data_IF_512720169384
#
_entry.id   IF_512720169384
#
_cell.length_a   1.000
_cell.length_b   1.000
_cell.length_c   1.000
_cell.angle_alpha   90.00
_cell.angle_beta   90.00
_cell.angle_gamma   90.00
#
_symmetry.space_group_name_H-M   'P 1'
#
loop_
_entity.id
_entity.type
_entity.pdbx_description
1 polymer ?
#
# COMPACT_ATOMS: atom_id res chain seq x y z
N UNK A 1 -25.03 -20.26 6.79
CA UNK A 1 -23.99 -20.52 5.45
C UNK A 1 -23.68 -22.36 5.66
N UNK A 2 -23.80 -23.21 4.28
CA UNK A 2 -23.68 -24.55 4.33
C UNK A 2 -22.32 -24.77 3.82
N UNK A 3 -21.51 -25.82 4.79
CA UNK A 3 -19.97 -26.47 4.23
C UNK A 3 -19.95 -26.69 2.86
N UNK A 4 -20.32 -27.07 2.15
CA UNK A 4 -20.35 -26.99 1.10
C UNK A 4 -20.31 -25.59 0.06
N UNK A 5 -21.16 -24.18 0.72
CA UNK A 5 -21.08 -22.96 0.00
C UNK A 5 -19.68 -22.26 0.28
N UNK A 6 -18.73 -22.79 1.81
CA UNK A 6 -17.81 -22.59 2.17
C UNK A 6 -16.63 -23.06 1.26
N UNK A 7 -16.21 -24.19 1.24
CA UNK A 7 -15.57 -25.41 0.28
C UNK A 7 -15.76 -24.50 -0.93
N UNK A 8 -16.61 -24.35 -1.86
CA UNK A 8 -16.57 -24.19 -3.00
C UNK A 8 -16.25 -22.25 -3.71
N UNK A 9 -16.37 -21.43 -2.05
CA UNK A 9 -16.25 -20.22 -2.51
C UNK A 9 -14.32 -19.97 -2.04
N UNK A 10 -13.46 -21.00 -1.39
CA UNK A 10 -12.29 -21.00 -1.20
C UNK A 10 -11.92 -22.19 -2.22
N UNK A 11 -12.45 -22.65 -2.63
CA UNK A 11 -11.88 -23.29 -4.17
C UNK A 11 -11.73 -22.38 -5.45
N UNK A 12 -12.75 -21.74 -5.58
CA UNK A 12 -12.58 -19.99 -6.50
C UNK A 12 -11.62 -19.24 -5.81
N UNK A 13 -11.63 -18.62 -4.89
CA UNK A 13 -10.47 -17.86 -4.66
C UNK A 13 -8.92 -18.64 -4.75
N UNK A 14 -8.53 -19.68 -4.44
CA UNK A 14 -7.24 -20.68 -4.61
C UNK A 14 -7.15 -20.75 -6.49
N UNK A 15 -8.74 -21.09 -7.20
CA UNK A 15 -8.20 -20.97 -8.52
C UNK A 15 -7.94 -19.47 -9.08
N UNK A 16 -8.32 -18.65 -8.77
CA UNK A 16 -7.84 -17.12 -9.65
C UNK A 16 -6.47 -16.94 -8.48
N UNK A 17 -6.05 -16.96 -7.18
CA UNK A 17 -4.96 -17.12 -6.89
C UNK A 17 -4.04 -17.86 -7.67
N UNK A 18 -4.05 -19.34 -8.14
CA UNK A 18 -3.25 -19.92 -8.64
C UNK A 18 -2.86 -19.61 -9.78
N UNK A 19 -3.74 -18.73 -11.50
CA UNK A 19 -3.95 -17.55 -12.55
C UNK A 19 -2.88 -16.92 -12.41
N UNK A 20 -3.09 -16.38 -11.57
CA UNK A 20 -2.24 -15.07 -11.28
C UNK A 20 -0.92 -15.64 -10.74
N UNK A 21 -0.53 -16.38 -10.15
CA UNK A 21 0.72 -17.55 -9.93
C UNK A 21 1.45 -17.34 -10.65
N UNK A 22 0.33 -17.89 -12.11
CA UNK A 22 1.44 -18.77 -13.13
C UNK A 22 1.80 -17.64 -14.15
N UNK A 23 0.75 -16.30 -14.01
CA UNK A 23 1.43 -14.92 -14.98
C UNK A 23 2.59 -14.53 -14.56
N UNK A 24 3.19 -14.44 -12.77
CA UNK A 24 3.53 -13.93 -12.47
C UNK A 24 4.79 -15.22 -13.04
N UNK A 25 5.08 -16.37 -12.82
CA UNK A 25 5.90 -17.05 -13.37
C UNK A 25 6.14 -16.74 -14.64
N UNK A 26 5.83 -16.40 -15.74
CA UNK A 26 5.68 -15.92 -17.12
C UNK A 26 6.46 -14.80 -16.95
N UNK A 27 5.44 -13.78 -16.29
CA UNK A 27 6.42 -12.23 -16.12
C UNK A 27 7.66 -12.29 -15.62
N UNK A 28 8.18 -12.90 -15.11
CA UNK A 28 9.49 -12.10 -14.04
C UNK A 28 10.12 -12.86 -14.86
N UNK A 29 10.20 -13.53 -16.04
CA UNK A 29 11.65 -13.68 -17.21
C UNK A 29 11.60 -12.66 -18.38
N UNK A 30 10.54 -11.35 -18.00
CA UNK A 30 10.42 -10.77 -18.89
C UNK A 30 11.90 -9.71 -18.76
N UNK A 31 12.69 -10.01 -19.73
CA UNK A 31 14.09 -9.12 -19.75
C UNK A 31 14.03 -8.01 -20.04
N UNK A 32 12.66 -7.34 -20.83
CA UNK A 32 12.87 -6.56 -21.29
C UNK A 32 12.34 -5.22 -19.89
N UNK A 33 12.02 -5.60 -18.67
CA UNK A 33 11.49 -4.80 -17.90
C UNK A 33 12.15 -5.39 -16.86
N UNK A 34 13.13 -4.99 -16.35
CA UNK A 34 13.94 -5.78 -15.21
C UNK A 34 12.96 -5.60 -13.48
N UNK A 35 12.20 -4.06 -13.83
CA UNK A 35 11.31 -3.56 -12.21
C UNK A 35 10.24 -4.80 -12.26
N UNK A 36 9.44 -5.52 -13.62
CA UNK A 36 8.72 -5.87 -13.39
C UNK A 36 8.70 -7.40 -12.96
N UNK A 37 10.05 -8.19 -13.57
CA UNK A 37 11.22 -9.14 -12.80
C UNK A 37 11.09 -8.87 -10.78
N UNK A 38 11.54 -7.93 -10.31
CA UNK A 38 11.50 -7.76 -9.08
C UNK A 38 9.94 -7.76 -8.48
N UNK A 39 8.68 -6.79 -8.91
CA UNK A 39 7.54 -6.72 -8.95
C UNK A 39 6.83 -8.27 -8.87
N UNK A 40 7.04 -9.16 -9.73
CA UNK A 40 6.81 -10.20 -9.80
C UNK A 40 7.19 -11.23 -8.86
N UNK A 41 8.16 -11.13 -8.28
CA UNK A 41 8.57 -12.24 -7.31
C UNK A 41 7.91 -11.82 -5.73
N UNK A 42 7.62 -10.44 -5.57
CA UNK A 42 7.12 -9.87 -4.42
C UNK A 42 5.97 -10.30 -4.52
N UNK A 43 4.76 -10.41 -5.63
CA UNK A 43 3.83 -11.21 -5.96
C UNK A 43 3.35 -12.82 -5.94
N UNK A 44 4.70 -13.03 -6.28
CA UNK A 44 4.80 -14.90 -6.18
C UNK A 44 4.92 -14.91 -5.11
N UNK A 45 5.56 -14.28 -4.18
CA UNK A 45 5.89 -15.01 -2.43
C UNK A 45 4.47 -14.56 -2.18
N UNK A 46 3.71 -13.79 -2.09
CA UNK A 46 2.43 -12.95 -1.20
C UNK A 46 1.68 -14.09 -1.60
N UNK A 47 1.40 -14.70 -3.31
CA UNK A 47 0.29 -14.90 -3.69
C UNK A 47 0.64 -16.82 -2.77
N UNK A 48 1.68 -17.19 -2.81
CA UNK A 48 2.49 -18.19 -2.64
C UNK A 48 1.54 -18.34 -0.75
N UNK A 49 1.81 -17.43 0.08
CA UNK A 49 1.25 -17.60 1.05
C UNK A 49 -0.47 -17.13 1.24
N UNK A 50 -1.37 -16.61 0.31
CA UNK A 50 -2.55 -16.84 -0.19
C UNK A 50 -2.78 -18.31 0.30
N UNK A 51 -2.62 -19.06 -1.01
CA UNK A 51 -2.58 -20.08 -1.07
C UNK A 51 -2.47 -20.98 -0.16
N UNK A 52 -1.54 -20.91 0.47
CA UNK A 52 -1.02 -22.02 1.43
C UNK A 52 -2.53 -21.60 2.85
N UNK A 53 -2.48 -19.80 3.26
CA UNK A 53 -3.87 -19.52 4.11
C UNK A 53 -5.05 -20.48 3.36
N UNK A 54 -5.39 -20.36 2.00
CA UNK A 54 -6.68 -20.60 1.80
C UNK A 54 -6.48 -22.77 1.73
N UNK A 55 -5.42 -22.87 1.70
CA UNK A 55 -5.23 -24.32 1.70
C UNK A 55 -5.53 -24.75 3.10
N UNK A 56 -5.01 -24.08 4.24
CA UNK A 56 -5.68 -24.43 5.68
C UNK A 56 -7.13 -23.97 6.12
N UNK A 57 -7.48 -22.55 5.52
CA UNK A 57 -8.73 -22.85 5.68
C UNK A 57 -9.87 -23.87 5.16
N UNK A 58 -9.20 -24.20 4.47
CA UNK A 58 -10.13 -25.48 3.54
C UNK A 58 -10.03 -26.90 4.08
N UNK A 59 -9.17 -26.69 5.18
CA UNK A 59 -9.11 -27.95 5.88
C UNK A 59 -10.90 -28.75 6.54
N UNK A 60 -11.28 -29.76 6.60
CA UNK A 60 -12.40 -30.13 7.27
C UNK A 60 -12.77 -29.44 8.38
N UNK A 61 -12.24 -29.44 9.21
CA UNK A 61 -12.33 -29.08 10.70
C UNK A 61 -12.40 -27.71 10.43
N UNK A 62 -11.43 -26.98 9.80
CA UNK A 62 -11.56 -25.33 9.75
C UNK A 62 -12.93 -25.25 9.28
N UNK A 63 -13.07 -25.47 8.16
CA UNK A 63 -14.74 -25.25 7.55
C UNK A 63 -15.60 -25.65 8.51
N UNK A 64 -15.86 -26.33 9.04
CA UNK A 64 -16.82 -27.12 10.07
C UNK A 64 -17.12 -26.09 11.48
N UNK A 65 -15.95 -25.83 12.05
CA UNK A 65 -15.59 -25.04 12.65
C UNK A 65 -16.59 -23.71 12.59
N UNK A 66 -15.83 -22.62 11.58
CA UNK A 66 -16.12 -21.67 10.93
C UNK A 66 -17.67 -21.73 10.75
N UNK A 67 -17.93 -22.79 10.07
CA UNK A 67 -19.48 -22.86 9.71
C UNK A 67 -20.44 -23.01 11.28
N UNK A 68 -19.78 -23.95 12.04
CA UNK A 68 -20.47 -24.10 13.24
C UNK A 68 -20.95 -22.93 14.05
N UNK A 69 -19.97 -22.02 14.76
CA UNK A 69 -19.73 -20.58 14.92
C UNK A 69 -21.05 -19.84 14.31
N UNK A 70 -20.94 -19.93 12.80
CA UNK A 70 -21.15 -18.47 11.67
C UNK A 70 -23.07 -19.55 12.33
N UNK A 71 -23.63 -20.43 12.09
CA UNK A 71 -24.71 -20.68 12.64
C UNK A 71 -25.29 -20.73 13.95
N UNK A 72 -24.47 -21.01 14.80
CA UNK A 72 -24.63 -20.16 16.55
C UNK A 72 -25.00 -18.74 16.54
N UNK A 73 -23.87 -18.23 15.97
CA UNK A 73 -23.91 -16.79 15.78
C UNK A 73 -25.50 -16.18 15.21
N UNK A 74 -26.00 -16.57 14.02
CA UNK A 74 -27.22 -16.51 13.07
C UNK A 74 -28.57 -16.53 14.11
N UNK A 75 -28.37 -17.70 14.93
CA UNK A 75 -29.28 -18.13 15.91
C UNK A 75 -29.34 -17.37 16.75
N UNK A 76 -28.16 -16.90 17.64
CA UNK A 76 -28.42 -15.84 18.92
C UNK A 76 -27.73 -16.73 19.81
N UNK A 77 -27.47 -18.52 19.65
CA UNK A 77 -27.36 -19.07 20.70
C UNK A 77 -25.99 -19.64 20.91
N UNK A 78 -24.87 -18.40 20.88
CA UNK A 78 -23.85 -18.65 20.75
C UNK A 78 -22.91 -17.98 22.64
N UNK A 79 -22.67 -19.13 23.32
CA UNK A 79 -21.72 -18.38 24.65
C UNK A 79 -20.71 -17.49 24.39
N UNK A 80 -20.34 -17.06 25.61
CA UNK A 80 -19.53 -15.47 25.43
C UNK A 80 -17.59 -16.52 25.21
N UNK A 81 -17.95 -17.22 25.47
CA UNK A 81 -16.54 -17.89 25.53
C UNK A 81 -16.47 -18.43 23.93
N UNK A 82 -17.77 -18.88 23.32
CA UNK A 82 -17.36 -18.99 21.72
C UNK A 82 -17.86 -17.22 21.02
N UNK A 83 -18.14 -16.88 21.84
CA UNK A 83 -18.04 -15.48 21.38
C UNK A 83 -16.64 -14.74 20.83
N UNK A 84 -15.92 -15.24 21.82
CA UNK A 84 -14.10 -14.98 21.66
C UNK A 84 -13.87 -15.72 20.39
N UNK A 85 -14.20 -16.78 20.20
CA UNK A 85 -13.68 -18.01 19.46
C UNK A 85 -14.50 -17.23 17.60
N UNK A 86 -15.65 -16.91 18.02
CA UNK A 86 -16.59 -16.33 17.09
C UNK A 86 -15.79 -14.80 16.53
N UNK A 87 -15.81 -13.74 17.27
CA UNK A 87 -14.87 -12.89 16.90
C UNK A 87 -13.65 -13.38 16.39
N UNK A 88 -12.46 -14.38 16.57
CA UNK A 88 -11.63 -14.58 16.20
C UNK A 88 -11.92 -15.60 14.37
N UNK A 89 -13.34 -16.12 14.37
CA UNK A 89 -13.51 -16.80 13.16
C UNK A 89 -14.66 -15.70 12.44
N UNK A 90 -15.08 -14.56 13.03
CA UNK A 90 -15.96 -13.31 12.37
C UNK A 90 -14.83 -12.32 11.24
N UNK A 91 -13.48 -12.38 11.94
CA UNK A 91 -12.28 -12.29 11.51
C UNK A 91 -12.02 -12.90 10.48
N UNK A 92 -12.23 -14.26 10.12
CA UNK A 92 -12.24 -15.47 8.80
C UNK A 92 -13.40 -14.98 7.85
N UNK A 93 -14.64 -13.86 8.20
CA UNK A 93 -15.32 -13.53 6.94
C UNK A 93 -14.90 -12.18 6.56
N UNK A 94 -14.37 -10.95 7.40
CA UNK A 94 -13.34 -10.52 7.24
C UNK A 94 -12.28 -10.51 6.43
N UNK A 95 -11.80 -12.38 6.63
CA UNK A 95 -10.88 -12.82 6.03
C UNK A 95 -11.12 -12.97 4.69
N UNK A 96 -12.12 -13.51 4.22
CA UNK A 96 -12.22 -13.75 2.69
C UNK A 96 -12.97 -12.74 2.20
N UNK A 97 -13.23 -11.66 2.36
CA UNK A 97 -13.20 -10.22 2.11
C UNK A 97 -11.93 -9.74 1.82
N UNK A 98 -11.01 -10.05 2.57
CA UNK A 98 -10.01 -9.49 2.75
C UNK A 98 -9.01 -10.62 1.68
N UNK A 99 -9.24 -11.64 1.29
CA UNK A 99 -8.58 -12.95 0.70
C UNK A 99 -8.61 -12.72 -0.87
N UNK A 100 -9.95 -11.78 -0.97
CA UNK A 100 -10.21 -11.69 -2.28
C UNK A 100 -9.77 -10.32 -3.17
N UNK A 101 -9.61 -9.23 -2.20
CA UNK A 101 -8.56 -7.87 -1.94
C UNK A 101 -7.63 -8.21 -1.85
N UNK A 102 -6.73 -8.92 -1.60
CA UNK A 102 -5.64 -9.30 -1.29
C UNK A 102 -5.03 -9.87 -2.74
N UNK A 103 -6.06 -11.28 -3.20
CA UNK A 103 -5.97 -12.12 -4.36
C UNK A 103 -6.06 -10.62 -5.50
N UNK A 104 -6.75 -9.98 -5.67
CA UNK A 104 -7.53 -9.24 -6.56
C UNK A 104 -6.39 -7.89 -6.81
N UNK A 105 -5.66 -7.48 -5.58
CA UNK A 105 -5.02 -6.44 -5.54
C UNK A 105 -3.68 -6.84 -5.84
N UNK A 106 -3.44 -8.07 -6.18
CA UNK A 106 -1.85 -8.54 -6.40
C UNK A 106 -2.70 -9.39 -8.52
N UNK A 107 -3.56 -9.10 -8.74
CA UNK A 107 -3.62 -9.21 -9.89
C UNK A 107 -2.54 -8.38 -10.96
N UNK A 108 -2.20 -9.02 -11.90
CA UNK A 108 -0.99 -8.15 -12.65
C UNK A 108 -1.77 -7.10 -13.71
N UNK A 109 -3.32 -7.44 -13.68
CA UNK A 109 -3.79 -5.82 -13.70
C UNK A 109 -3.33 -4.83 -13.13
N UNK A 110 -3.74 -5.06 -11.54
CA UNK A 110 -3.96 -4.02 -10.86
C UNK A 110 -2.32 -3.54 -10.48
N UNK A 111 -1.50 -4.63 -10.39
CA UNK A 111 -0.16 -4.34 -9.36
C UNK A 111 1.00 -4.11 -10.96
N UNK A 112 0.87 -4.47 -11.90
CA UNK A 112 1.21 -4.21 -13.46
C UNK A 112 0.52 -3.11 -13.28
N UNK A 113 -0.10 -3.25 -14.83
CA UNK A 113 -0.76 -2.34 -15.57
C UNK A 113 -1.34 -0.95 -15.21
N UNK A 114 -2.03 -1.00 -13.89
CA UNK A 114 -3.31 0.23 -13.70
C UNK A 114 -2.45 0.85 -12.22
N UNK A 115 -1.59 0.12 -11.34
CA UNK A 115 -0.62 0.75 -10.41
C UNK A 115 -1.75 1.35 -9.57
N UNK A 116 -2.86 1.53 -9.34
CA UNK A 116 -3.83 2.30 -8.42
C UNK A 116 -4.03 1.98 -6.70
N UNK A 117 -3.23 0.80 -5.83
CA UNK A 117 -3.47 0.72 -4.66
C UNK A 117 -3.44 1.47 -3.93
N UNK A 118 -2.80 2.48 -4.26
CA UNK A 118 -2.73 3.41 -3.54
C UNK A 118 -3.80 4.94 -3.46
N UNK A 119 -4.86 4.36 -4.19
CA UNK A 119 -5.98 5.01 -4.02
C UNK A 119 -6.95 5.31 -2.81
N UNK A 120 -7.47 5.82 -2.42
CA UNK A 120 -8.36 5.57 -1.41
C UNK A 120 -9.87 5.82 -1.50
N UNK A 121 -10.09 6.85 -2.93
CA UNK A 121 -11.09 7.05 -3.00
C UNK A 121 -12.24 5.58 -3.22
N UNK A 122 -13.57 5.82 -3.07
CA UNK A 122 -14.49 4.76 -3.34
C UNK A 122 -14.77 3.77 -2.44
N UNK A 123 -15.48 2.62 -3.32
CA UNK A 123 -15.99 1.28 -2.37
C UNK A 123 -14.69 0.34 -2.49
N UNK A 124 -14.20 -0.55 -2.02
CA UNK A 124 -13.08 -1.76 -1.76
C UNK A 124 -13.92 -2.45 -2.56
N UNK A 125 -15.29 -2.62 -3.38
CA UNK A 125 -15.92 -3.41 -4.19
C UNK A 125 -15.55 -2.78 -5.68
N UNK A 126 -15.74 -1.55 -5.66
CA UNK A 126 -15.46 -1.45 -7.31
C UNK A 126 -13.94 -0.96 -7.57
N UNK A 127 -12.66 -1.43 -6.40
CA UNK A 127 -11.42 -1.67 -6.73
C UNK A 127 -11.44 -3.18 -7.12
N UNK A 128 -12.15 -4.05 -6.55
CA UNK A 128 -11.96 -5.67 -6.76
C UNK A 128 -12.79 -5.83 -8.23
N UNK A 129 -14.05 -5.06 -8.36
CA UNK A 129 -14.30 -5.44 -9.77
C UNK A 129 -13.56 -4.70 -11.08
N UNK A 130 -12.76 -3.77 -10.89
CA UNK A 130 -11.74 -3.75 -11.61
C UNK A 130 -10.49 -4.57 -11.47
N UNK A 131 -9.96 -4.79 -10.68
CA UNK A 131 -9.08 -5.93 -10.20
C UNK A 131 -9.21 -7.12 -10.74
N UNK A 132 -10.40 -7.95 -10.69
CA UNK A 132 -10.81 -8.70 -11.54
C UNK A 132 -11.28 -8.74 -13.05
N UNK A 133 -11.04 -7.66 -13.56
CA UNK A 133 -11.50 -7.32 -14.65
C UNK A 133 -13.15 -7.33 -14.94
N UNK A 134 -14.03 -6.77 -14.20
CA UNK A 134 -15.61 -6.85 -14.14
C UNK A 134 -15.97 -5.77 -14.48
N UNK A 135 -15.13 -4.63 -14.10
CA UNK A 135 -15.59 -3.72 -14.30
C UNK A 135 -14.25 -2.58 -15.21
N UNK A 136 -14.15 -1.51 -15.94
CA UNK A 136 -12.95 -0.81 -16.44
C UNK A 136 -13.02 0.35 -15.49
N UNK A 137 -11.35 0.27 -15.34
CA UNK A 137 -10.77 2.09 -14.46
C UNK A 137 -12.05 2.86 -14.96
N UNK A 138 -12.43 3.31 -15.78
CA UNK A 138 -13.07 4.42 -15.73
C UNK A 138 -14.55 4.90 -15.09
N UNK A 139 -14.88 3.64 -13.75
CA UNK A 139 -15.91 4.26 -12.76
C UNK A 139 -15.11 4.77 -12.24
N UNK A 140 -13.61 5.36 -11.86
CA UNK A 140 -13.25 6.15 -10.91
C UNK A 140 -13.55 7.39 -10.92
N UNK A 141 -14.25 7.64 -13.05
CA UNK A 141 -13.96 9.34 -13.00
C UNK A 141 -15.05 9.72 -12.51
N UNK A 142 -16.03 9.06 -11.54
CA UNK A 142 -17.14 9.54 -11.19
C UNK A 142 -16.25 10.34 -9.67
N UNK A 143 -15.10 10.24 -9.42
CA UNK A 143 -14.25 11.40 -8.37
C UNK A 143 -13.66 12.02 -8.57
N UNK A 144 -13.51 12.25 -9.38
CA UNK A 144 -12.67 13.65 -10.56
C UNK A 144 -13.28 14.82 -9.95
N UNK A 145 -14.63 15.06 -10.24
CA UNK A 145 -15.14 16.59 -9.49
C UNK A 145 -14.62 16.86 -8.36
N UNK A 146 -15.19 15.70 -7.08
CA UNK A 146 -14.71 15.92 -5.53
C UNK A 146 -13.17 15.72 -5.43
N UNK A 147 -12.47 15.95 -6.62
CA UNK A 147 -10.81 15.84 -6.38
C UNK A 147 -10.53 17.25 -6.64
N UNK A 148 -11.18 17.48 -7.60
CA UNK A 148 -11.01 18.93 -8.34
C UNK A 148 -11.48 19.98 -7.39
N UNK A 149 -12.32 19.85 -6.33
CA UNK A 149 -12.83 20.64 -5.29
C UNK A 149 -11.75 20.43 -4.67
N UNK A 150 -11.01 19.30 -4.53
CA UNK A 150 -10.32 19.07 -3.05
C UNK A 150 -8.93 20.36 -3.67
N UNK A 151 -9.08 20.19 -4.66
CA UNK A 151 -7.47 21.05 -5.15
C UNK A 151 -7.74 22.60 -5.26
N UNK A 152 -9.03 22.93 -5.53
CA UNK A 152 -9.65 24.44 -5.64
C UNK A 152 -9.58 25.28 -4.08
N UNK A 153 -10.49 23.89 -3.19
CA UNK A 153 -10.59 24.73 -2.11
C UNK A 153 -9.30 24.58 -1.20
N UNK A 154 -8.66 23.48 -1.14
CA UNK A 154 -7.72 23.03 -0.20
C UNK A 154 -6.24 23.12 -0.02
N UNK A 155 -5.86 22.81 -1.55
CA UNK A 155 -4.65 22.87 -2.16
C UNK A 155 -4.06 23.96 -2.47
N UNK A 156 -4.55 24.89 -3.36
CA UNK A 156 -4.56 26.18 -3.86
C UNK A 156 -4.18 27.19 -3.46
N UNK A 157 -5.14 27.36 -1.76
CA UNK A 157 -5.20 28.45 -0.64
C UNK A 157 -3.94 28.17 -0.24
N UNK A 158 -3.14 27.01 0.43
CA UNK A 158 -2.36 26.80 1.44
C UNK A 158 -1.18 27.26 0.17
N UNK A 159 -0.60 26.47 -0.80
CA UNK A 159 0.11 26.71 -1.96
C UNK A 159 0.27 28.43 -2.05
N UNK A 160 -0.97 29.30 -2.23
CA UNK A 160 -0.82 30.47 -2.80
C UNK A 160 0.01 31.35 -1.72
N UNK A 161 0.27 30.92 -0.34
CA UNK A 161 0.73 31.72 0.82
C UNK A 161 2.80 31.62 0.72
N UNK A 162 2.93 31.01 -0.29
CA UNK A 162 4.26 30.28 -0.71
C UNK A 162 4.74 30.78 -1.86
N UNK A 163 5.50 31.83 -1.99
CA UNK A 163 6.43 32.73 -3.44
C UNK A 163 6.52 31.65 -4.09
N UNK A 164 7.27 30.49 -3.68
CA UNK A 164 7.94 29.14 -4.48
C UNK A 164 7.05 28.71 -5.23
N UNK A 165 5.91 28.65 -4.74
CA UNK A 165 5.16 27.83 -5.63
C UNK A 165 3.59 28.73 -6.77
N UNK A 166 4.53 29.77 -7.07
CA UNK A 166 3.74 31.03 -7.98
C UNK A 166 3.68 30.07 -9.54
N UNK A 167 4.40 29.73 -10.12
CA UNK A 167 4.85 28.78 -11.41
C UNK A 167 3.79 27.64 -11.29
N UNK A 168 3.87 27.04 -10.43
CA UNK A 168 2.94 25.86 -10.16
C UNK A 168 1.77 25.61 -10.08
N UNK A 169 1.44 26.99 -9.33
CA UNK A 169 0.09 27.50 -8.83
C UNK A 169 -0.55 27.45 -10.24
N UNK A 170 -0.04 28.60 -11.58
CA UNK A 170 -0.20 28.55 -12.48
C UNK A 170 -0.79 27.67 -13.11
N UNK A 171 0.50 26.33 -13.74
CA UNK A 171 0.11 25.52 -13.88
C UNK A 171 -1.35 24.67 -13.42
N UNK A 172 -1.46 24.25 -12.02
CA UNK A 172 -2.53 23.62 -11.62
C UNK A 172 -3.54 24.14 -12.07
N UNK A 173 -3.71 25.91 -12.05
CA UNK A 173 -5.17 26.48 -12.65
C UNK A 173 -5.61 26.34 -13.96
N UNK A 174 -4.78 26.35 -14.76
CA UNK A 174 -5.08 26.03 -16.30
C UNK A 174 -5.46 24.71 -16.49
N UNK A 175 -4.56 23.65 -15.79
CA UNK A 175 -4.84 22.37 -15.87
C UNK A 175 -6.52 21.76 -15.33
N UNK A 176 -6.73 22.27 -14.12
CA UNK A 176 -8.46 22.43 -13.73
C UNK A 176 -9.35 22.99 -14.73
N UNK A 177 -8.97 24.46 -15.50
CA UNK A 177 -9.60 25.13 -16.03
C UNK A 177 -9.54 24.30 -17.36
N UNK A 178 -9.17 23.26 -17.76
CA UNK A 178 -9.06 22.33 -19.28
C UNK A 178 -9.75 21.27 -18.66
N UNK A 179 -9.61 20.65 -17.39
CA UNK A 179 -10.33 19.67 -16.86
C UNK A 179 -11.86 19.94 -16.85
N UNK A 180 -12.28 21.12 -16.41
CA UNK A 180 -13.71 21.85 -15.93
C UNK A 180 -14.42 21.85 -17.88
N UNK A 181 -13.37 22.20 -19.09
CA UNK A 181 -14.16 22.35 -20.39
C UNK A 181 -14.02 21.05 -20.65
N UNK A 182 -13.71 19.45 -20.26
CA UNK A 182 -13.11 18.37 -20.73
C UNK A 182 -12.24 18.26 -21.39
N UNK A 183 -10.96 19.11 -21.52
CA UNK A 183 -9.56 19.34 -22.41
C UNK A 183 -9.12 18.28 -21.65
N UNK A 184 -8.89 17.14 -21.62
CA UNK A 184 -8.69 15.99 -21.17
C UNK A 184 -6.86 15.65 -21.78
N UNK A 185 -6.09 16.52 -23.24
CA UNK A 185 -4.80 16.06 -23.29
C UNK A 185 -4.02 16.87 -22.83
N UNK A 186 -4.70 18.14 -22.44
CA UNK A 186 -4.31 19.33 -22.19
C UNK A 186 -4.32 19.47 -20.61
N UNK A 187 -5.14 19.07 -19.78
CA UNK A 187 -4.94 18.95 -18.36
C UNK A 187 -4.18 17.99 -17.85
N UNK A 188 -4.06 16.68 -18.72
CA UNK A 188 -3.35 15.65 -18.46
C UNK A 188 -1.52 16.12 -18.42
N UNK A 189 -1.46 16.27 -19.36
CA UNK A 189 -0.16 17.06 -20.06
C UNK A 189 0.14 17.82 -18.66
N UNK A 190 -0.96 18.58 -18.46
CA UNK A 190 -0.43 20.10 -17.35
C UNK A 190 -0.23 19.26 -16.01
N UNK A 191 -1.05 18.37 -15.19
CA UNK A 191 -1.36 18.07 -14.35
C UNK A 191 0.12 17.37 -13.80
N UNK A 192 0.46 16.67 -14.69
CA UNK A 192 1.62 15.46 -15.44
C UNK A 192 2.85 16.51 -14.30
N UNK A 193 3.31 17.51 -15.38
CA UNK A 193 4.00 18.51 -15.44
C UNK A 193 3.60 18.83 -13.93
N UNK A 194 3.08 19.71 -13.22
CA UNK A 194 2.61 19.98 -12.17
C UNK A 194 3.22 19.04 -10.85
N UNK A 195 3.12 17.83 -10.84
CA UNK A 195 2.97 16.59 -9.98
C UNK A 195 4.32 17.06 -10.13
N UNK A 196 5.49 16.81 -11.21
CA UNK A 196 6.75 16.72 -11.44
C UNK A 196 7.43 17.80 -10.23
N UNK A 197 7.08 18.94 -11.06
CA UNK A 197 7.41 20.29 -10.37
C UNK A 197 7.04 20.47 -8.75
N UNK A 198 5.97 19.99 -8.22
CA UNK A 198 5.81 19.56 -6.47
C UNK A 198 7.01 18.94 -6.09
N UNK A 199 6.47 17.82 -6.42
CA UNK A 199 7.34 16.66 -6.10
C UNK A 199 9.38 17.35 -6.31
N UNK A 200 9.69 17.57 -7.17
CA UNK A 200 11.22 18.34 -6.87
C UNK A 200 11.46 19.41 -5.97
N UNK A 201 10.39 20.19 -5.87
CA UNK A 201 10.40 21.55 -4.96
C UNK A 201 10.21 21.07 -3.52
N UNK A 202 9.05 20.12 -3.05
CA UNK A 202 9.16 19.06 -1.74
C UNK A 202 10.31 18.29 -1.91
N UNK A 203 11.41 17.58 -2.57
CA UNK A 203 12.10 17.44 -2.68
C UNK A 203 13.66 17.67 -2.09
N UNK A 204 13.41 18.94 -2.91
CA UNK A 204 14.88 20.25 -2.26
C UNK A 204 14.20 20.54 -0.90
N UNK A 205 13.16 21.31 -0.21
CA UNK A 205 13.05 21.26 1.11
C UNK A 205 13.56 20.19 1.81
N UNK A 206 13.35 19.04 1.82
CA UNK A 206 13.26 17.59 2.61
C UNK A 206 14.73 17.33 2.63
N UNK A 207 15.68 17.48 1.11
CA UNK A 207 16.81 17.71 1.16
C UNK A 207 17.68 18.97 2.05
N UNK A 208 17.37 19.58 1.91
CA UNK A 208 18.00 20.90 2.86
C UNK A 208 18.12 20.49 4.08
N UNK A 209 16.57 20.22 4.34
CA UNK A 209 16.46 20.14 6.20
C UNK A 209 17.27 18.83 6.69
N UNK A 210 17.50 17.61 5.67
CA UNK A 210 18.68 16.62 5.61
C UNK A 210 20.07 16.97 5.57
N UNK A 211 20.28 17.85 4.84
CA UNK A 211 21.65 18.02 4.54
C UNK A 211 21.98 19.85 4.82
N UNK A 212 21.97 20.39 5.94
CA UNK A 212 22.32 21.92 6.69
C UNK A 212 23.38 22.30 6.76
N UNK A 213 24.01 21.76 6.13
CA UNK A 213 26.25 22.30 5.53
C UNK A 213 25.79 22.74 4.13
N UNK A 214 24.84 22.11 3.66
CA UNK A 214 25.38 22.96 1.74
C UNK A 214 24.45 23.75 1.81
N UNK A 215 24.97 24.75 0.71
CA UNK A 215 24.32 25.65 0.22
C UNK A 215 23.45 25.57 -0.79
N UNK A 216 22.33 26.43 -1.08
CA UNK A 216 21.35 26.65 -1.85
C UNK A 216 21.61 25.79 -3.53
N UNK A 217 22.65 26.35 -3.86
CA UNK A 217 23.29 25.74 -4.73
C UNK A 217 24.01 24.33 -5.51
N UNK A 218 24.15 23.87 -4.44
CA UNK A 218 24.76 22.37 -4.48
C UNK A 218 23.62 21.58 -4.38
N UNK A 219 22.07 22.20 -3.31
CA UNK A 219 20.77 21.37 -3.56
C UNK A 219 20.49 21.48 -4.58
N UNK A 220 20.50 22.30 -5.13
CA UNK A 220 19.69 22.37 -6.32
C UNK A 220 20.71 21.74 -7.59
N UNK A 221 21.93 21.75 -7.75
CA UNK A 221 22.86 21.13 -8.91
C UNK A 221 22.09 19.12 -8.00
N UNK A 222 22.03 19.00 -6.92
CA UNK A 222 21.45 17.30 -6.68
C UNK A 222 19.92 17.48 -7.19
N UNK A 223 18.88 18.25 -6.61
CA UNK A 223 17.64 18.10 -7.28
C UNK A 223 17.21 18.29 -8.19
N UNK A 224 17.70 19.02 -9.28
CA UNK A 224 17.88 19.62 -10.37
C UNK A 224 18.07 19.17 -11.75
N UNK A 225 19.44 19.18 -11.48
CA UNK A 225 21.10 18.66 -12.51
C UNK A 225 21.25 17.60 -12.82
N UNK A 226 21.29 16.84 -11.46
CA UNK A 226 21.51 15.05 -11.17
C UNK A 226 21.07 14.20 -11.40
N UNK A 227 19.33 14.49 -11.65
CA UNK A 227 18.52 13.58 -12.08
C UNK A 227 17.51 13.89 -12.93
N UNK A 228 17.75 13.24 -14.24
CA UNK A 228 17.04 13.09 -15.40
C UNK A 228 15.51 13.05 -15.21
N UNK A 229 15.45 12.78 -14.49
CA UNK A 229 14.03 12.30 -14.44
C UNK A 229 13.38 11.98 -12.85
N UNK A 230 12.14 12.60 -12.62
CA UNK A 230 11.38 12.11 -11.58
C UNK A 230 11.56 10.71 -10.92
N UNK A 231 11.45 9.55 -11.53
CA UNK A 231 11.64 8.38 -11.21
C UNK A 231 13.05 7.92 -10.59
N UNK A 232 14.29 8.98 -11.23
CA UNK A 232 15.57 8.53 -11.01
C UNK A 232 15.73 9.59 -9.61
N UNK A 233 15.53 10.79 -9.68
CA UNK A 233 15.23 11.52 -8.41
C UNK A 233 14.75 10.62 -6.80
N UNK A 234 13.65 10.22 -7.53
CA UNK A 234 12.65 9.05 -6.48
C UNK A 234 13.80 7.98 -5.96
N UNK A 235 14.24 7.19 -6.63
CA UNK A 235 14.47 5.89 -6.69
C UNK A 235 16.04 5.86 -6.29
N UNK A 236 16.76 6.95 -6.81
CA UNK A 236 18.25 7.20 -6.52
C UNK A 236 19.09 8.52 -5.75
N UNK A 237 17.82 8.93 -5.07
CA UNK A 237 18.41 10.09 -4.45
C UNK A 237 18.67 9.39 -2.89
N UNK A 238 19.73 9.94 -2.89
CA UNK A 238 20.48 9.44 -1.08
C UNK A 238 19.27 10.05 -0.56
N UNK A 239 18.34 9.62 0.37
CA UNK A 239 17.23 10.32 1.46
C UNK A 239 17.88 9.31 2.49
N UNK A 240 17.46 10.49 3.47
CA UNK A 240 17.66 9.88 5.01
C UNK A 240 16.86 9.27 5.70
N UNK A 241 16.61 8.12 5.62
CA UNK A 241 15.22 7.29 6.21
C UNK A 241 14.96 7.95 8.23
N UNK A 242 14.57 9.14 7.96
CA UNK A 242 14.37 9.87 8.84
C UNK A 242 12.42 10.22 9.85
N UNK A 243 12.18 9.66 8.53
CA UNK A 243 10.76 9.81 8.76
C UNK A 243 10.19 9.00 9.60
N UNK A 244 9.09 9.17 10.74
CA UNK A 244 8.73 7.90 11.71
C UNK A 244 7.59 7.71 11.08
N UNK A 245 7.16 6.60 10.67
CA UNK A 245 5.70 6.05 10.91
C UNK A 245 4.97 5.16 12.00
N UNK A 246 3.90 5.15 11.98
CA UNK A 246 3.36 3.90 12.54
C UNK A 246 3.77 2.32 12.19
N UNK A 247 4.02 1.34 12.86
CA UNK A 247 4.43 0.00 12.46
C UNK A 247 2.80 -0.30 11.62
N UNK A 248 1.57 -0.34 12.51
CA UNK A 248 0.34 -0.42 11.30
C UNK A 248 0.07 0.04 10.21
N UNK A 249 0.68 1.80 10.55
CA UNK A 249 0.93 2.38 9.25
C UNK A 249 1.41 1.67 7.79
N UNK A 250 2.82 1.23 7.91
CA UNK A 250 3.53 0.82 7.51
C UNK A 250 2.80 -0.46 7.02
N UNK A 251 2.38 -1.16 7.80
CA UNK A 251 1.91 -2.57 7.32
C UNK A 251 0.69 -2.40 6.30
N UNK A 252 -0.01 -1.45 6.27
CA UNK A 252 -1.45 -1.22 5.68
C UNK A 252 -0.94 -0.29 4.02
N UNK A 253 -0.34 0.99 4.39
CA UNK A 253 -0.15 1.83 3.60
C UNK A 253 1.18 1.93 2.43
N UNK A 254 1.83 0.95 2.98
CA UNK A 254 3.26 0.54 2.03
C UNK A 254 3.51 -1.01 1.55
N UNK A 255 2.36 -1.45 1.98
CA UNK A 255 2.77 -3.09 1.95
C UNK A 255 3.15 -4.00 0.28
N UNK A 256 2.67 -2.84 -0.77
CA UNK A 256 3.89 -3.41 -1.83
C UNK A 256 4.86 -2.44 -2.20
N UNK A 257 5.40 -1.79 -1.34
CA UNK A 257 6.66 -1.18 -2.00
C UNK A 257 7.84 -1.49 -1.51
N UNK A 258 8.20 -2.02 -2.11
CA UNK A 258 9.94 -2.92 -2.00
C UNK A 258 10.92 -1.47 -1.69
N UNK A 259 11.39 -1.95 -0.21
CA UNK A 259 12.23 -1.29 0.68
C UNK A 259 12.99 -1.89 1.61
N UNK A 260 14.01 -2.10 1.81
CA UNK A 260 14.76 -2.71 2.49
C UNK A 260 14.09 -2.47 3.95
N UNK A 261 13.90 -1.61 4.65
CA UNK A 261 13.22 -1.27 6.02
C UNK A 261 11.94 -2.45 6.10
N UNK A 262 11.10 -1.93 5.30
CA UNK A 262 10.17 -2.03 5.20
C UNK A 262 10.02 -3.77 5.22
N UNK A 263 11.04 -4.63 4.08
CA UNK A 263 10.99 -6.08 3.83
C UNK A 263 11.47 -6.59 5.62
N UNK A 264 12.29 -5.67 6.36
CA UNK A 264 13.02 -6.40 7.43
C UNK A 264 11.41 -5.89 8.37
N UNK A 265 10.70 -5.58 8.35
CA UNK A 265 9.61 -4.73 9.35
C UNK A 265 8.58 -5.92 8.75
N UNK A 266 8.31 -6.73 7.33
CA UNK A 266 7.46 -7.35 7.35
C UNK A 266 7.62 -8.82 7.81
N UNK A 267 9.24 -9.33 8.01
CA UNK A 267 10.25 -10.46 8.20
C UNK A 267 9.84 -10.72 9.76
N UNK A 268 9.83 -9.26 10.62
CA UNK A 268 9.68 -8.99 12.26
C UNK A 268 8.81 -9.34 12.76
N UNK A 269 7.35 -8.87 11.93
CA UNK A 269 5.79 -9.03 11.80
C UNK A 269 5.88 -10.75 11.44
N UNK A 270 6.04 -11.43 10.88
CA UNK A 270 5.90 -12.73 10.00
C UNK A 270 6.29 -13.75 11.62
N UNK A 271 7.28 -13.11 12.12
CA UNK A 271 8.32 -13.71 13.39
C UNK A 271 7.17 -13.91 14.28
N UNK A 272 6.57 -12.61 14.79
CA UNK A 272 5.99 -12.27 15.67
C UNK A 272 4.39 -12.94 16.00
N UNK A 273 3.43 -12.62 14.69
CA UNK A 273 2.78 -13.46 14.46
C UNK A 273 2.72 -15.26 14.51
N UNK A 274 3.98 -15.64 14.11
CA UNK A 274 4.26 -17.04 14.51
C UNK A 274 4.48 -17.40 15.91
N UNK A 275 5.56 -16.63 16.45
CA UNK A 275 5.59 -16.88 17.63
C UNK A 275 3.80 -16.75 18.95
N UNK A 276 3.28 -15.78 18.70
CA UNK A 276 2.12 -15.65 18.81
C UNK A 276 1.13 -16.91 18.95
N UNK A 277 1.17 -17.69 17.58
CA UNK A 277 0.74 -18.43 17.39
C UNK A 277 0.79 -19.92 18.13
N UNK A 278 2.41 -20.12 18.41
CA UNK A 278 3.30 -21.08 18.97
C UNK A 278 2.84 -21.17 20.70
N UNK A 279 3.26 -19.68 21.13
CA UNK A 279 2.64 -19.65 22.72
C UNK A 279 1.48 -19.62 22.62
N UNK A 280 0.09 -19.74 22.17
CA UNK A 280 -1.28 -19.68 22.18
C UNK A 280 -1.66 -21.32 21.78
N UNK A 281 -0.90 -22.15 21.05
CA UNK A 281 -1.15 -23.49 21.06
C UNK A 281 -0.41 -24.19 22.27
N UNK A 282 0.52 -23.49 22.79
CA UNK A 282 1.21 -24.18 23.92
C UNK A 282 0.32 -23.86 25.35
N UNK A 283 -0.09 -22.81 25.25
CA UNK A 283 -1.34 -22.64 26.15
C UNK A 283 -2.19 -23.10 26.34
N UNK A 284 -2.95 -23.53 25.32
CA UNK A 284 -4.47 -24.39 24.80
C UNK A 284 -4.57 -25.50 25.39
N UNK A 285 -2.86 -26.16 25.64
CA UNK A 285 -2.79 -27.63 25.68
C UNK A 285 -2.41 -27.77 27.25
N UNK A 286 -2.38 -26.43 27.85
CA UNK A 286 -1.99 -26.77 29.32
C UNK A 286 -3.57 -26.73 29.94
N UNK A 287 -3.50 -27.89 31.01
CA UNK A 287 -4.50 -28.16 31.63
C UNK A 287 -3.95 -27.95 33.03
N UNK A 288 -4.76 -27.19 33.63
CA UNK A 288 -4.07 -26.79 34.93
C UNK A 288 -4.20 -27.96 36.30
N UNK A 289 -5.19 -28.69 36.48
CA UNK A 289 -5.00 -29.68 37.29
C UNK A 289 -4.31 -31.47 37.04
N UNK A 290 -3.54 -31.19 36.32
CA UNK A 290 -2.60 -32.63 36.16
C UNK A 290 -1.31 -32.67 35.43
N UNK A 291 -0.87 -31.25 36.08
CA UNK A 291 0.77 -31.42 35.70
C UNK A 291 1.91 -31.57 36.50
N UNK A 292 2.99 -31.90 36.43
CA UNK A 292 4.37 -31.94 36.69
C UNK A 292 5.17 -30.96 36.42
N UNK A 293 5.97 -30.80 37.85
CA UNK A 293 7.10 -29.34 37.68
C UNK A 293 7.80 -29.52 36.99
N UNK A 294 7.98 -30.71 35.90
CA UNK A 294 8.90 -30.34 35.03
C UNK A 294 8.74 -30.51 33.87
N UNK A 295 7.26 -30.39 33.37
CA UNK A 295 6.25 -29.90 32.53
C UNK A 295 5.82 -28.42 32.31
N UNK A 296 6.19 -27.80 33.84
CA UNK A 296 5.47 -26.37 34.45
C UNK A 296 7.24 -25.55 33.46
N UNK A 297 8.74 -26.44 34.01
CA UNK A 297 9.59 -25.89 33.30
C UNK A 297 10.37 -25.99 31.98
N UNK A 298 9.68 -27.42 31.50
CA UNK A 298 9.88 -26.94 29.77
C UNK A 298 8.77 -26.44 28.86
N UNK A 299 7.28 -26.15 29.66
CA UNK A 299 6.79 -24.67 29.49
C UNK A 299 7.41 -23.31 29.14
N UNK A 300 7.73 -22.98 30.67
CA UNK A 300 8.24 -21.66 30.73
C UNK A 300 9.52 -21.47 30.11
N UNK A 301 10.68 -22.38 29.76
CA UNK A 301 11.70 -22.21 28.90
C UNK A 301 10.92 -22.14 27.14
N UNK A 302 10.30 -22.98 26.96
CA UNK A 302 9.55 -22.96 25.64
C UNK A 302 9.27 -21.14 25.25
N UNK A 303 8.00 -21.29 25.97
CA UNK A 303 7.87 -19.57 26.68
C UNK A 303 8.72 -18.37 26.44
N UNK A 304 9.40 -18.56 27.20
CA UNK A 304 10.92 -17.51 26.97
C UNK A 304 11.22 -17.36 25.95
N UNK A 305 11.79 -18.65 24.97
CA UNK A 305 11.69 -18.52 23.45
C UNK A 305 10.93 -18.33 22.65
N UNK A 306 9.83 -18.08 22.76
CA UNK A 306 8.88 -17.63 21.81
C UNK A 306 8.53 -16.29 22.08
N UNK A 307 8.63 -15.78 23.45
CA UNK A 307 7.77 -14.52 24.05
C UNK A 307 9.62 -13.55 23.34
N UNK A 308 11.04 -14.45 23.24
CA UNK A 308 11.85 -12.96 22.39
C UNK A 308 12.17 -12.49 21.18
N UNK A 309 11.21 -13.51 20.68
CA UNK A 309 10.34 -13.35 18.65
C UNK A 309 9.64 -12.41 18.64
N UNK A 310 8.90 -11.75 20.40
CA UNK A 310 7.72 -10.95 20.09
C UNK A 310 7.86 -9.72 19.92
N UNK A 311 7.43 -8.87 18.76
CA UNK A 311 7.34 -7.46 18.71
C UNK A 311 7.69 -6.16 20.33
N UNK A 312 8.50 -5.63 20.37
CA UNK A 312 8.47 -4.97 21.47
C UNK A 312 7.92 -3.42 21.10
N UNK A 313 8.07 -2.51 22.17
CA UNK A 313 7.59 -1.12 22.37
C UNK A 313 8.68 -0.03 20.93
N UNK A 314 9.69 -0.53 21.39
CA UNK A 314 10.63 0.07 19.95
C UNK A 314 10.30 -0.44 18.67
N UNK A 315 9.40 -1.63 18.51
CA UNK A 315 8.96 -2.39 16.84
C UNK A 315 8.25 -1.05 16.42
N UNK A 316 6.98 -0.46 17.70
CA UNK A 316 5.89 0.20 17.43
C UNK A 316 6.16 1.58 16.18
N UNK A 317 7.34 1.98 15.44
CA UNK A 317 7.34 2.89 15.30
C UNK A 317 8.40 2.45 14.55
N UNK A 318 8.54 3.09 12.85
CA UNK A 318 9.76 3.00 11.96
C UNK A 318 9.84 3.67 11.10
N UNK A 319 11.44 3.92 10.88
CA UNK A 319 11.47 5.27 10.23
C UNK A 319 12.10 4.55 8.67
N UNK A 320 11.18 5.67 7.91
CA UNK A 320 10.97 5.96 6.40
C UNK A 320 11.84 6.77 5.81
N UNK A 321 12.29 6.60 4.79
CA UNK A 321 12.58 7.67 3.62
C UNK A 321 11.69 8.41 2.95
N UNK A 322 11.66 9.30 1.79
CA UNK A 322 10.85 9.66 0.78
C UNK A 322 11.02 9.02 -0.34
N UNK A 323 11.19 7.78 -0.78
CA UNK A 323 11.61 7.56 -2.02
C UNK A 323 10.19 5.99 -1.40
N UNK A 324 10.17 5.99 -0.41
CA UNK A 324 8.70 5.50 0.02
C UNK A 324 7.85 5.94 0.03
N UNK A 325 7.49 7.48 0.82
CA UNK A 325 6.06 8.14 0.71
C UNK A 325 5.89 8.66 -1.15
N UNK A 326 6.68 8.72 -2.11
CA UNK A 326 7.08 8.77 -3.32
C UNK A 326 7.09 7.90 -4.09
N UNK A 327 6.62 6.63 -3.84
CA UNK A 327 7.07 5.23 -4.49
C UNK A 327 5.49 5.06 -5.45
N UNK A 328 4.38 5.58 -4.95
CA UNK A 328 3.06 5.60 -5.75
C UNK A 328 3.64 6.45 -7.11
N UNK A 329 4.13 7.35 -7.34
CA UNK A 329 4.64 8.37 -8.31
C UNK A 329 5.29 7.59 -9.23
N UNK A 330 6.55 6.96 -9.17
CA UNK A 330 7.91 6.31 -9.72
C UNK A 330 7.54 5.56 -10.93
N UNK A 331 6.21 4.63 -11.28
CA UNK A 331 6.26 4.10 -12.68
C UNK A 331 4.84 4.78 -13.44
N UNK A 332 4.42 5.32 -13.09
CA UNK A 332 2.97 6.27 -13.69
C UNK A 332 3.68 6.99 -14.53
N UNK A 333 4.36 7.93 -14.14
CA UNK A 333 4.72 9.15 -14.35
C UNK A 333 6.06 8.72 -15.71
N UNK A 334 7.13 7.62 -15.30
CA UNK A 334 8.20 7.16 -15.81
C UNK A 334 7.38 6.72 -17.38
N UNK A 335 6.14 6.07 -17.69
CA UNK A 335 5.93 5.54 -18.73
C UNK A 335 4.42 7.00 -19.41
N UNK A 336 3.97 7.90 -18.50
CA UNK A 336 3.17 8.78 -19.20
C UNK A 336 4.49 10.10 -19.42
N UNK A 337 5.57 10.00 -19.14
CA UNK A 337 6.51 10.92 -19.29
C UNK A 337 7.28 10.37 -20.94
N UNK A 338 7.67 9.46 -20.87
CA UNK A 338 8.11 8.83 -22.06
C UNK A 338 6.75 8.76 -23.18
N UNK A 339 5.78 8.73 -23.43
CA UNK A 339 4.14 8.70 -23.80
C UNK A 339 4.76 10.44 -24.24
N UNK A 340 4.65 11.21 -23.35
CA UNK A 340 4.67 12.62 -23.90
C UNK A 340 5.88 12.96 -24.98
N UNK A 341 7.59 12.14 -24.33
CA UNK A 341 8.69 12.93 -25.27
C UNK A 341 8.38 11.81 -26.13
N UNK A 342 8.21 11.12 -26.77
CA UNK A 342 7.61 10.31 -28.05
C UNK A 342 6.00 10.80 -28.80
N UNK A 343 5.67 11.66 -28.57
CA UNK A 343 4.59 12.63 -29.34
C UNK A 343 3.21 11.13 -28.88
N UNK A 344 3.37 10.55 -27.91
CA UNK A 344 2.68 9.33 -27.88
C UNK A 344 1.21 9.81 -27.29
N UNK A 345 0.12 10.33 -27.75
CA UNK A 345 -1.06 11.19 -26.91
C UNK A 345 -2.44 10.05 -26.81
N UNK A 346 -2.04 8.84 -27.51
CA UNK A 346 -3.20 7.92 -27.27
C UNK A 346 -4.28 7.93 -26.67
N UNK A 347 -3.59 7.51 -25.16
CA UNK A 347 -4.15 7.65 -24.13
C UNK A 347 -4.29 8.94 -23.14
N UNK A 348 -4.18 9.97 -23.54
CA UNK A 348 -4.52 10.94 -22.59
C UNK A 348 -5.48 11.86 -22.65
N UNK A 349 -6.12 11.76 -23.49
CA UNK A 349 -7.50 11.95 -23.89
C UNK A 349 -8.79 11.06 -22.82
N UNK A 350 -8.10 10.51 -22.32
CA UNK A 350 -8.79 9.82 -20.90
C UNK A 350 -9.50 10.28 -19.80
N UNK A 351 -10.42 10.62 -19.74
CA UNK A 351 -11.05 10.98 -18.46
C UNK A 351 -10.38 10.82 -16.98
N UNK A 352 -10.39 8.74 -16.83
CA UNK A 352 -9.89 8.28 -15.57
C UNK A 352 -8.34 8.56 -15.66
N UNK A 353 -8.06 9.00 -16.45
CA UNK A 353 -5.95 9.53 -16.10
C UNK A 353 -6.09 11.22 -15.82
N UNK A 354 -7.18 11.58 -15.87
CA UNK A 354 -7.28 13.19 -15.22
C UNK A 354 -7.41 12.62 -13.63
N UNK A 355 -8.64 12.47 -13.08
CA UNK A 355 -8.81 11.74 -12.04
C UNK A 355 -7.45 11.46 -11.51
N UNK A 356 -6.25 10.13 -11.99
CA UNK A 356 -5.67 9.33 -11.30
C UNK A 356 -4.50 10.95 -11.14
N UNK A 357 -4.44 11.66 -12.35
CA UNK A 357 -3.74 12.78 -11.44
C UNK A 357 -3.49 14.00 -10.78
N UNK A 358 -5.41 14.45 -10.88
CA UNK A 358 -5.35 14.87 -9.93
C UNK A 358 -5.66 14.61 -8.30
N UNK A 359 -5.60 12.89 -8.37
CA UNK A 359 -5.43 12.39 -7.07
C UNK A 359 -3.62 11.99 -6.62
N UNK A 360 -2.99 12.37 -7.58
CA UNK A 360 -2.08 12.63 -7.15
C UNK A 360 -0.90 13.77 -6.61
N UNK A 361 -1.70 14.85 -7.08
CA UNK A 361 -1.66 16.04 -6.84
C UNK A 361 -2.29 16.16 -5.33
N UNK A 362 -2.91 15.62 -4.69
CA UNK A 362 -3.48 15.57 -3.81
C UNK A 362 -2.52 14.68 -2.38
N UNK A 363 -1.97 13.79 -3.14
CA UNK A 363 -1.44 12.71 -2.31
C UNK A 363 0.08 13.30 -1.88
N UNK A 364 0.57 14.24 -3.17
CA UNK A 364 2.00 14.86 -3.33
C UNK A 364 1.63 15.64 -2.12
N UNK A 365 0.75 16.53 -1.94
CA UNK A 365 0.15 17.72 -1.13
C UNK A 365 0.20 17.29 0.34
N UNK A 366 -0.31 16.24 0.70
CA UNK A 366 -0.52 15.47 1.85
C UNK A 366 0.94 14.82 2.65
N UNK A 367 2.01 14.28 1.33
CA UNK A 367 3.24 13.58 1.67
C UNK A 367 3.97 15.16 2.34
N UNK A 368 3.93 16.35 1.69
CA UNK A 368 4.72 17.47 1.54
C UNK A 368 4.34 18.52 3.34
N UNK A 369 2.95 18.04 3.63
CA UNK A 369 2.71 18.92 4.24
C UNK A 369 3.08 17.77 5.84
N UNK A 370 2.96 16.51 5.88
CA UNK A 370 3.71 15.73 6.11
C UNK A 370 4.99 16.09 6.86
N UNK A 371 6.19 16.21 5.98
CA UNK A 371 7.04 16.49 6.59
C UNK A 371 7.11 17.86 6.20
N UNK A 372 6.60 18.66 6.35
CA UNK A 372 6.79 20.34 7.03
C UNK A 372 6.99 20.32 8.09
N UNK A 373 5.51 19.67 8.80
CA UNK A 373 5.03 20.04 10.23
C UNK A 373 6.24 18.75 10.75
N UNK A 374 7.08 17.65 10.06
CA UNK A 374 7.55 16.92 10.93
C UNK A 374 9.31 17.50 11.18
N UNK A 375 9.28 18.48 10.12
CA UNK A 375 10.69 19.50 10.12
C UNK A 375 10.75 20.68 11.32
N UNK A 376 9.69 21.07 10.99
CA UNK A 376 9.27 21.88 12.01
C UNK A 376 9.35 22.10 13.19
N UNK A 377 8.28 20.54 14.04
CA UNK A 377 8.49 20.24 15.25
C UNK A 377 9.89 19.85 15.73
N UNK A 378 10.90 19.47 14.71
CA UNK A 378 12.55 19.46 14.71
C UNK A 378 13.02 20.41 15.56
N UNK A 379 12.83 21.43 14.34
CA UNK A 379 13.23 23.04 14.67
C UNK A 379 12.97 23.79 15.90
N UNK A 380 11.84 23.53 16.69
CA UNK A 380 11.06 23.93 17.64
C UNK A 380 11.93 22.93 18.88
N UNK A 381 12.16 21.79 18.91
CA UNK A 381 12.76 21.03 20.20
C UNK A 381 14.11 21.21 19.55
N UNK A 382 14.83 21.69 18.86
CA UNK A 382 16.46 21.67 19.04
C UNK A 382 16.88 23.36 19.30
#
# INVERSE_FOLDING_TARGET
MKTNERINELKELKKIANNYLEKYKDLRFDKNKRWIGKKSEISIEQLKEIIQKINHDRHPDQVELYCNLKSKFEDGNISTQELSEFFNVTLMQIQTGSIIFDIARLSPESNLLLDIAWLTDGYVKDYIDIYLKRKDISILEKFLPSKITEITDRILPVLKCDKEFREIISVIEVAVESSNNNSFITSNILFITACESLVRLLSRRIYQNQNPSLNDDEINEYIYNKFTSLESLITKGKWLSDFPIKFSEALVHYKDVNDNSLNQLRKKHKTHVSAQKRIEKRLSKFNKDTITESEISDLVENLKNDSSELMTDEDKEIKINLSVMLNFLVRKYKDDRNQIIHGNFKDYNLKWKNYINVAAIVKIFDVFTEYEKFYNSKKNNA
#
